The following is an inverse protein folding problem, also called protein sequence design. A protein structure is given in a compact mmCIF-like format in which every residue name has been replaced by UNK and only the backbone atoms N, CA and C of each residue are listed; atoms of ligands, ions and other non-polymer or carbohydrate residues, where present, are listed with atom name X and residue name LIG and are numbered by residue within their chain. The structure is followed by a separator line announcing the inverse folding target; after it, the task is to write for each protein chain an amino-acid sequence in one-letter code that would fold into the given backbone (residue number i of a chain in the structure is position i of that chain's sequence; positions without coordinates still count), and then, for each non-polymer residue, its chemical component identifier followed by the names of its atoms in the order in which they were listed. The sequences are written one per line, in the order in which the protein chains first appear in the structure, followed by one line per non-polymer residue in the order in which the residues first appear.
data_IF_039913784058
#
_entry.id   IF_039913784058
#
_cell.length_a   1.000
_cell.length_b   1.000
_cell.length_c   1.000
_cell.angle_alpha   90.00
_cell.angle_beta   90.00
_cell.angle_gamma   90.00
#
_symmetry.space_group_name_H-M   'P 1'
#
loop_
_entity.id
_entity.type
_entity.pdbx_description
1 polymer ?
#
# COMPACT_ATOMS: atom_id res chain seq x y z
N UNK A 1 -10.51 15.96 -8.47
CA UNK A 1 -9.68 16.54 -7.76
C UNK A 1 -9.91 18.05 -7.46
N UNK A 2 -9.60 18.61 -7.86
CA UNK A 2 -10.27 20.24 -8.03
C UNK A 2 -11.82 20.30 -6.91
N UNK A 3 -12.80 19.77 -8.19
CA UNK A 3 -14.09 19.96 -7.73
C UNK A 3 -14.31 19.55 -6.54
N UNK A 4 -13.34 18.32 -6.23
CA UNK A 4 -13.86 17.59 -5.35
C UNK A 4 -13.68 18.09 -3.67
N UNK A 5 -12.22 19.02 -4.09
CA UNK A 5 -11.58 19.97 -2.54
C UNK A 5 -12.65 21.05 -2.69
N UNK A 6 -12.96 22.04 -3.50
CA UNK A 6 -13.54 23.06 -3.57
C UNK A 6 -15.21 22.77 -3.16
N UNK A 7 -16.10 21.63 -3.28
CA UNK A 7 -16.96 20.89 -2.77
C UNK A 7 -16.82 20.64 -1.20
N UNK A 8 -16.18 20.01 -0.91
CA UNK A 8 -15.81 19.46 0.71
C UNK A 8 -15.36 20.63 1.31
N UNK A 9 -14.72 21.75 0.80
CA UNK A 9 -14.07 23.19 1.06
C UNK A 9 -15.43 23.64 1.64
N UNK A 10 -16.58 23.73 0.47
CA UNK A 10 -18.08 24.34 0.90
C UNK A 10 -18.93 24.19 1.84
N UNK A 11 -18.95 22.50 1.46
CA UNK A 11 -19.77 21.32 2.39
C UNK A 11 -19.78 21.25 3.29
N UNK A 12 -18.17 20.68 3.95
CA UNK A 12 -17.91 20.78 5.26
C UNK A 12 -17.30 21.24 6.09
N UNK A 13 -16.24 22.42 5.03
CA UNK A 13 -15.70 23.11 5.97
C UNK A 13 -14.64 23.03 5.91
N UNK A 14 -13.30 23.87 6.15
CA UNK A 14 -11.95 23.68 5.91
C UNK A 14 -10.67 22.43 6.96
N UNK A 15 -11.92 22.83 8.44
CA UNK A 15 -11.44 21.83 9.29
C UNK A 15 -11.43 20.25 8.88
N UNK A 16 -12.31 20.26 7.90
CA UNK A 16 -12.67 18.72 7.45
C UNK A 16 -11.65 17.91 6.75
N UNK A 17 -10.82 18.78 5.88
CA UNK A 17 -9.50 18.11 5.04
C UNK A 17 -8.83 18.08 6.39
N UNK A 18 -8.53 18.57 7.20
CA UNK A 18 -7.25 17.94 8.33
C UNK A 18 -7.99 16.69 9.40
N UNK A 19 -9.26 16.46 9.40
CA UNK A 19 -9.77 15.88 10.49
C UNK A 19 -9.24 14.10 10.14
N UNK A 20 -8.65 13.89 8.87
CA UNK A 20 -8.23 12.79 8.62
C UNK A 20 -6.44 12.49 8.97
N UNK A 21 -6.09 13.51 8.90
CA UNK A 21 -4.30 13.56 9.17
C UNK A 21 -3.64 12.81 10.50
N UNK A 22 -4.84 13.14 11.48
CA UNK A 22 -4.59 12.42 12.38
C UNK A 22 -4.06 10.63 12.92
N UNK A 23 -5.50 10.52 12.37
CA UNK A 23 -5.23 8.80 12.04
C UNK A 23 -4.49 8.14 11.00
N UNK A 24 -4.04 8.82 9.74
CA UNK A 24 -3.17 9.01 8.87
C UNK A 24 -1.79 8.70 9.21
N UNK A 25 -1.57 9.67 9.86
CA UNK A 25 -0.09 9.52 10.87
C UNK A 25 -0.04 8.51 11.66
N UNK A 26 -0.97 8.46 12.62
CA UNK A 26 -0.89 7.02 13.16
C UNK A 26 -0.61 5.81 12.60
N UNK A 27 -1.33 5.55 11.39
CA UNK A 27 -1.32 4.56 10.40
C UNK A 27 0.43 4.62 9.93
N UNK A 28 0.59 5.56 9.23
CA UNK A 28 2.33 5.77 8.97
C UNK A 28 2.67 5.27 9.91
N UNK A 29 3.06 5.95 10.73
CA UNK A 29 3.76 5.62 12.16
C UNK A 29 3.84 4.03 12.49
N UNK A 30 2.52 3.31 12.87
CA UNK A 30 2.55 2.01 12.95
C UNK A 30 2.99 1.12 12.12
N UNK A 31 2.59 1.65 10.60
CA UNK A 31 3.35 0.95 9.60
C UNK A 31 4.87 0.87 9.68
N UNK A 32 5.05 2.35 9.66
CA UNK A 32 6.86 2.46 9.50
C UNK A 32 7.64 1.80 10.52
N UNK A 33 7.33 2.10 11.67
CA UNK A 33 7.88 1.28 12.77
C UNK A 33 8.48 -0.50 12.33
N UNK A 34 7.04 -0.70 12.19
CA UNK A 34 6.69 -2.72 12.26
C UNK A 34 7.90 -2.80 10.75
N UNK A 35 7.38 -1.85 9.72
CA UNK A 35 8.38 -2.32 8.70
C UNK A 35 9.95 -2.30 8.43
N UNK A 36 10.29 -1.27 9.06
CA UNK A 36 11.19 -0.58 9.17
C UNK A 36 11.93 -1.83 10.48
N UNK A 37 11.65 -1.87 11.50
CA UNK A 37 11.86 -3.10 12.70
C UNK A 37 12.28 -4.58 12.06
N UNK A 38 11.08 -5.25 10.88
CA UNK A 38 10.89 -6.40 10.14
C UNK A 38 12.69 -6.15 9.15
N UNK A 39 12.64 -5.03 8.76
CA UNK A 39 13.30 -4.96 7.62
C UNK A 39 14.57 -4.86 8.45
N UNK A 40 15.24 -4.21 9.23
CA UNK A 40 16.84 -4.33 9.87
C UNK A 40 16.71 -5.72 10.99
N UNK A 41 15.36 -6.13 11.23
CA UNK A 41 15.76 -8.01 11.93
C UNK A 41 16.02 -8.98 10.71
N UNK A 42 15.71 -9.24 9.56
CA UNK A 42 15.83 -9.98 7.77
C UNK A 42 17.33 -8.92 7.40
N UNK A 43 17.52 -7.63 7.52
CA UNK A 43 18.55 -7.48 7.20
C UNK A 43 20.20 -8.28 7.61
N UNK A 44 19.56 -8.18 9.26
CA UNK A 44 20.46 -8.97 10.07
C UNK A 44 20.53 -10.74 10.64
N UNK A 45 19.73 -11.10 9.36
CA UNK A 45 19.77 -12.24 9.24
C UNK A 45 20.27 -12.75 7.54
N UNK A 46 20.42 -12.22 6.95
CA UNK A 46 20.87 -12.32 5.31
C UNK A 46 22.24 -11.30 5.10
N UNK A 47 22.51 -10.54 5.96
CA UNK A 47 23.73 -9.27 5.84
C UNK A 47 24.88 -9.69 6.88
N UNK A 48 25.78 -10.31 7.25
CA UNK A 48 26.60 -10.76 8.37
C UNK A 48 27.95 -9.75 8.26
N UNK A 49 28.66 -8.92 6.94
CA UNK A 49 29.05 -8.18 6.71
C UNK A 49 28.52 -7.36 5.82
N UNK A 50 28.97 -6.00 5.73
CA UNK A 50 28.62 -4.85 5.08
C UNK A 50 29.12 -5.05 3.80
N UNK A 51 29.90 -5.78 3.10
CA UNK A 51 30.17 -5.81 2.03
C UNK A 51 29.82 -6.86 0.76
N UNK A 52 28.96 -7.79 1.82
CA UNK A 52 27.68 -8.87 1.12
C UNK A 52 26.54 -7.93 0.69
N UNK A 53 26.53 -6.66 1.05
CA UNK A 53 25.29 -5.94 0.93
C UNK A 53 24.90 -5.77 -0.89
N UNK A 54 24.08 -6.29 -1.40
CA UNK A 54 23.76 -6.33 -2.78
C UNK A 54 22.62 -5.83 -2.48
N UNK A 55 22.49 -4.98 -3.80
CA UNK A 55 20.86 -4.26 -4.16
C UNK A 55 19.98 -5.10 -4.29
N UNK A 56 19.70 -6.65 -4.76
CA UNK A 56 19.02 -7.46 -4.63
C UNK A 56 19.00 -8.10 -3.28
N UNK A 57 19.56 -7.98 -2.42
CA UNK A 57 18.87 -8.42 -0.74
C UNK A 57 18.60 -7.26 -0.54
N UNK A 58 18.87 -6.24 -0.83
CA UNK A 58 18.01 -4.78 0.03
C UNK A 58 16.63 -4.67 -0.83
N UNK A 59 16.61 -5.44 -2.25
CA UNK A 59 15.29 -5.37 -2.53
C UNK A 59 14.43 -6.67 -1.92
N UNK A 60 14.85 -7.66 -1.89
CA UNK A 60 13.87 -9.22 -1.24
C UNK A 60 13.98 -8.58 -0.05
N UNK A 61 14.68 -8.32 1.11
CA UNK A 61 14.26 -7.77 2.23
C UNK A 61 13.42 -6.76 2.54
N UNK A 62 13.82 -5.92 1.42
CA UNK A 62 12.33 -4.82 2.10
C UNK A 62 11.45 -5.05 0.89
N UNK A 63 11.13 -6.14 0.48
CA UNK A 63 9.79 -6.99 -0.06
C UNK A 63 8.95 -7.54 0.85
N UNK A 64 9.73 -8.90 1.95
CA UNK A 64 9.40 -9.81 2.74
C UNK A 64 9.06 -8.75 4.28
N UNK A 65 9.80 -7.68 4.61
CA UNK A 65 9.64 -6.61 5.28
C UNK A 65 8.32 -6.36 4.80
N UNK A 66 7.95 -5.81 3.97
CA UNK A 66 6.81 -5.63 3.40
C UNK A 66 5.67 -6.21 3.49
N UNK A 67 5.68 -7.84 2.81
CA UNK A 67 4.93 -8.28 3.01
C UNK A 67 4.42 -9.13 4.47
N UNK A 68 5.61 -9.15 5.94
CA UNK A 68 5.12 -9.07 6.96
C UNK A 68 4.49 -8.08 7.88
N UNK A 69 4.95 -6.89 7.13
CA UNK A 69 4.48 -5.60 8.31
C UNK A 69 2.77 -5.40 7.78
N UNK A 70 2.94 -5.91 5.99
CA UNK A 70 1.00 -6.45 5.92
C UNK A 70 0.47 -7.02 6.55
N UNK A 71 1.28 -8.07 6.58
CA UNK A 71 -0.07 -9.31 7.25
C UNK A 71 -0.07 -8.89 8.54
N UNK A 72 0.43 -8.35 9.63
CA UNK A 72 0.71 -7.55 10.68
C UNK A 72 -0.29 -6.78 11.10
N UNK A 73 -0.54 -6.15 9.91
CA UNK A 73 -1.33 -4.97 9.90
C UNK A 73 -2.46 -4.90 9.34
N UNK A 74 -2.98 -5.62 8.28
CA UNK A 74 -4.16 -6.01 7.52
C UNK A 74 -5.52 -6.28 7.99
N UNK A 75 -5.31 -7.05 9.67
CA UNK A 75 -6.55 -7.01 10.77
C UNK A 75 -7.17 -5.42 10.54
N UNK A 76 -5.95 -4.39 11.33
CA UNK A 76 -6.43 -3.22 11.87
C UNK A 76 -6.74 -2.70 10.59
N UNK A 77 -6.23 -2.45 9.31
CA UNK A 77 -7.04 -2.03 8.27
C UNK A 77 -7.99 -2.36 7.33
N UNK A 78 -8.22 -3.58 7.69
CA UNK A 78 -9.76 -3.99 7.50
C UNK A 78 -10.79 -3.52 8.28
N UNK A 79 -10.55 -3.26 9.09
CA UNK A 79 -11.03 -2.95 10.80
C UNK A 79 -11.72 -1.00 10.26
N UNK A 80 -10.41 -0.81 9.84
CA UNK A 80 -10.63 0.79 9.56
C UNK A 80 -11.35 1.18 8.28
N UNK A 81 -10.99 0.45 7.06
CA UNK A 81 -11.67 0.61 6.00
C UNK A 81 -13.16 0.04 5.79
N UNK A 82 -13.59 -1.06 6.75
CA UNK A 82 -15.21 -1.41 7.29
C UNK A 82 -15.81 0.06 7.76
N UNK A 83 -15.14 0.43 9.01
CA UNK A 83 -15.56 1.36 9.76
C UNK A 83 -16.20 2.71 8.47
N UNK A 84 -14.95 2.91 8.35
CA UNK A 84 -15.05 4.08 6.95
C UNK A 84 -16.12 3.62 6.04
N UNK A 85 -16.60 2.51 5.54
CA UNK A 85 -17.43 2.49 4.29
C UNK A 85 -19.09 2.67 5.03
N UNK A 86 -19.21 2.15 6.34
CA UNK A 86 -20.49 2.02 6.94
C UNK A 86 -20.52 3.70 7.45
N UNK A 87 -21.00 4.64 6.93
CA UNK A 87 -21.09 6.05 7.20
C UNK A 87 -22.40 6.54 7.64
N UNK A 88 -22.84 5.56 8.44
CA UNK A 88 -23.98 5.88 9.93
C UNK A 88 -24.56 4.78 10.73
N UNK A 89 -24.53 3.67 10.49
CA UNK A 89 -25.35 2.55 11.20
C UNK A 89 -24.51 1.59 12.21
N UNK A 90 -22.90 1.91 12.97
CA UNK A 90 -22.80 1.40 14.14
C UNK A 90 -22.46 2.19 15.41
N UNK A 91 -23.35 2.50 16.05
CA UNK A 91 -22.65 2.64 17.28
C UNK A 91 -21.68 1.04 17.96
N UNK A 92 -21.20 1.25 17.52
CA UNK A 92 -20.33 -0.17 18.50
C UNK A 92 -19.36 0.20 18.49
N UNK A 93 -18.26 -0.03 19.52
CA UNK A 93 -16.97 0.47 19.54
C UNK A 93 -16.27 -0.57 18.93
N UNK A 94 -14.90 -0.13 18.44
CA UNK A 94 -13.92 -0.80 17.81
C UNK A 94 -13.64 -2.48 18.01
N UNK A 95 -14.30 -2.21 19.31
CA UNK A 95 -13.57 -4.45 19.56
C UNK A 95 -14.93 -4.81 19.16
N UNK A 96 -16.22 -4.64 19.02
CA UNK A 96 -17.73 -4.95 19.14
C UNK A 96 -17.23 -5.19 17.32
N UNK A 97 -17.50 -4.27 16.57
CA UNK A 97 -17.09 -4.63 15.04
C UNK A 97 -15.89 -5.91 14.60
N UNK A 98 -15.12 -5.45 15.47
CA UNK A 98 -13.72 -6.78 15.17
C UNK A 98 -14.27 -8.21 15.73
N UNK A 99 -15.25 -8.41 17.05
CA UNK A 99 -16.27 -9.64 16.73
C UNK A 99 -17.00 -9.68 15.83
N UNK A 100 -17.66 -8.64 14.93
CA UNK A 100 -18.79 -9.22 14.75
C UNK A 100 -17.93 -9.75 13.09
N UNK A 101 -17.13 -9.05 12.36
CA UNK A 101 -16.34 -9.49 11.49
C UNK A 101 -15.54 -10.76 11.82
N UNK A 102 -14.57 -10.83 12.84
CA UNK A 102 -14.89 -12.70 12.87
C UNK A 102 -15.52 -13.64 13.35
N UNK A 103 -16.77 -13.75 13.68
CA UNK A 103 -17.81 -14.24 13.46
C UNK A 103 -18.62 -14.47 12.22
N UNK A 104 -18.35 -13.24 11.36
CA UNK A 104 -19.45 -13.50 10.02
C UNK A 104 -18.28 -14.07 9.14
N UNK A 105 -17.00 -13.45 9.10
CA UNK A 105 -15.92 -13.99 7.91
C UNK A 105 -15.12 -14.87 8.41
N UNK A 106 -14.83 -15.33 10.00
CA UNK A 106 -13.85 -16.41 10.23
C UNK A 106 -12.41 -15.25 10.39
N UNK A 107 -11.55 -15.69 10.25
CA UNK A 107 -10.27 -15.09 10.09
C UNK A 107 -9.59 -14.75 8.96
N UNK A 108 -10.29 -15.97 8.01
CA UNK A 108 -9.81 -15.49 6.14
C UNK A 108 -10.61 -14.18 6.00
N UNK A 109 -11.43 -13.53 6.90
CA UNK A 109 -11.64 -12.12 6.29
C UNK A 109 -10.76 -11.49 6.54
N UNK A 110 -10.32 -11.29 7.85
CA UNK A 110 -8.97 -10.96 8.41
C UNK A 110 -7.84 -10.33 7.37
N UNK A 111 -7.21 -11.80 6.88
CA UNK A 111 -6.22 -11.51 5.97
C UNK A 111 -6.63 -11.54 4.81
N UNK A 112 -8.17 -10.81 4.56
CA UNK A 112 -8.21 -10.69 2.75
C UNK A 112 -7.78 -10.12 2.48
N UNK A 113 -6.80 -9.53 1.19
CA UNK A 113 -6.18 -8.15 0.39
C UNK A 113 -4.44 -8.36 0.86
N UNK A 114 -4.48 -9.15 2.05
CA UNK A 114 -2.67 -9.32 1.91
C UNK A 114 -2.05 -9.88 0.82
N UNK A 115 -2.41 -10.62 0.00
CA UNK A 115 -1.93 -10.87 -0.67
C UNK A 115 -1.75 -9.83 -2.36
N UNK A 116 -2.69 -8.60 -1.87
CA UNK A 116 -2.69 -7.78 -2.86
C UNK A 116 -1.58 -6.65 -2.10
N UNK A 117 -1.50 -6.55 -0.97
CA UNK A 117 -0.61 -5.31 -0.36
C UNK A 117 0.75 -6.32 -0.45
N UNK A 118 1.17 -7.50 -0.46
CA UNK A 118 2.20 -7.98 -0.88
C UNK A 118 2.78 -7.74 -2.19
N UNK A 119 1.62 -7.98 -2.88
CA UNK A 119 1.94 -7.37 -4.58
C UNK A 119 2.24 -5.57 -4.89
N UNK A 120 1.32 -5.53 -4.01
CA UNK A 120 1.75 -3.72 -4.52
C UNK A 120 2.99 -3.44 -3.71
N UNK A 121 3.25 -3.33 -2.82
CA UNK A 121 4.75 -3.74 -1.68
C UNK A 121 5.94 -3.76 -2.57
N UNK A 122 5.41 -5.37 -3.31
CA UNK A 122 6.75 -5.88 -4.53
C UNK A 122 7.35 -5.14 -5.47
N UNK A 123 6.03 -4.40 -5.91
CA UNK A 123 6.35 -3.64 -7.45
C UNK A 123 6.60 -2.56 -7.17
N UNK A 124 6.52 -1.92 -5.73
CA UNK A 124 7.12 -0.51 -5.25
C UNK A 124 8.33 -0.65 -5.16
N UNK A 125 8.53 -1.67 -3.84
CA UNK A 125 9.92 -2.04 -3.67
C UNK A 125 11.58 -2.14 -4.92
N UNK A 126 10.52 -2.94 -6.21
CA UNK A 126 11.09 -3.76 -6.90
C UNK A 126 11.47 -3.01 -8.09
N UNK A 127 10.63 -2.14 -8.23
CA UNK A 127 10.97 -0.70 -9.39
C UNK A 127 11.72 0.58 -8.44
N UNK A 128 11.12 0.95 -7.51
CA UNK A 128 12.13 2.20 -6.64
C UNK A 128 13.30 2.20 -6.79
N UNK A 129 13.89 0.94 -5.99
CA UNK A 129 15.12 0.53 -5.78
C UNK A 129 16.23 0.85 -6.89
N UNK A 130 15.90 0.10 -7.95
CA UNK A 130 16.77 -0.31 -9.20
C UNK A 130 16.62 1.42 -9.94
N UNK A 131 15.30 2.27 -9.81
CA UNK A 131 15.39 2.77 -10.90
C UNK A 131 16.31 4.51 -9.84
N UNK A 132 16.17 4.49 -8.25
CA UNK A 132 16.94 5.37 -8.08
C UNK A 132 18.33 5.00 -7.99
N UNK A 133 18.64 3.90 -8.01
CA UNK A 133 20.31 3.60 -8.00
C UNK A 133 20.51 3.28 -9.41
N UNK A 134 19.97 3.08 -10.81
CA UNK A 134 20.37 3.71 -11.79
C UNK A 134 20.37 5.17 -11.82
N UNK A 135 19.34 5.86 -11.76
CA UNK A 135 19.10 7.40 -11.81
C UNK A 135 20.34 8.16 -10.86
N UNK A 136 20.89 7.77 -10.11
CA UNK A 136 22.13 8.18 -9.17
C UNK A 136 23.16 7.94 -9.67
N UNK A 137 23.23 6.73 -10.27
CA UNK A 137 24.69 6.29 -10.66
C UNK A 137 25.08 7.19 -12.07
N UNK A 138 23.90 7.36 -13.06
CA UNK A 138 23.73 8.30 -13.99
C UNK A 138 23.98 9.61 -14.14
N UNK A 139 23.42 10.27 -12.93
CA UNK A 139 23.74 12.05 -12.78
C UNK A 139 25.10 11.98 -11.91
N UNK A 140 25.76 10.79 -11.44
CA UNK A 140 27.00 11.11 -10.62
C UNK A 140 27.85 10.95 -12.12
N UNK A 141 27.63 9.63 -13.09
CA UNK A 141 28.85 9.77 -13.95
C UNK A 141 28.39 10.78 -15.21
N UNK A 142 27.69 11.22 -15.04
CA UNK A 142 27.46 12.73 -16.16
C UNK A 142 28.23 13.78 -16.03
N UNK A 143 28.79 13.64 -13.97
CA UNK A 143 29.65 14.67 -14.13
C UNK A 143 28.64 16.18 -14.06
N UNK A 144 27.04 15.80 -14.09
CA UNK A 144 26.74 17.07 -14.00
C UNK A 144 25.97 17.88 -12.19
N UNK A 145 26.31 16.85 -11.41
CA UNK A 145 25.67 17.03 -10.26
C UNK A 145 26.33 16.15 -9.57
N UNK A 146 27.50 16.41 -8.39
CA UNK A 146 28.32 15.49 -7.23
C UNK A 146 27.26 14.98 -6.29
N UNK A 147 27.13 14.18 -4.91
CA UNK A 147 26.58 14.06 -4.06
C UNK A 147 26.01 15.16 -3.21
N UNK A 148 24.85 16.07 -4.26
CA UNK A 148 24.52 16.85 -3.70
C UNK A 148 22.85 16.90 -3.21
N UNK A 149 22.22 17.17 -2.36
CA UNK A 149 20.74 17.80 -2.25
C UNK A 149 19.81 17.48 -3.69
N UNK A 150 19.90 18.07 -4.37
CA UNK A 150 19.23 18.56 -6.01
C UNK A 150 19.63 16.66 -6.21
N UNK A 151 20.60 15.95 -6.23
CA UNK A 151 20.93 14.61 -6.86
C UNK A 151 20.23 13.76 -6.39
N UNK A 152 20.01 13.48 -5.14
CA UNK A 152 19.08 13.05 -4.28
C UNK A 152 17.53 13.63 -4.47
N UNK A 153 17.27 14.39 -4.74
CA UNK A 153 16.16 15.42 -5.24
C UNK A 153 15.20 14.60 -6.05
N UNK A 154 16.42 14.94 -7.55
CA UNK A 154 16.30 14.70 -8.53
C UNK A 154 15.77 12.86 -8.91
N UNK A 155 16.52 12.36 -8.06
CA UNK A 155 17.09 10.59 -8.34
C UNK A 155 15.39 9.96 -7.43
N UNK A 156 14.84 10.72 -6.46
CA UNK A 156 13.73 10.55 -5.53
C UNK A 156 12.69 10.91 -6.58
N UNK A 157 12.48 12.18 -7.25
CA UNK A 157 11.44 12.41 -7.95
C UNK A 157 11.23 11.50 -8.95
N UNK A 158 12.17 10.77 -9.60
CA UNK A 158 11.71 9.92 -10.86
C UNK A 158 11.75 8.65 -10.57
N UNK A 159 12.43 8.40 -9.52
CA UNK A 159 12.06 6.85 -8.82
C UNK A 159 10.54 7.00 -8.31
N UNK A 160 9.96 7.91 -7.44
CA UNK A 160 8.53 8.36 -7.03
C UNK A 160 7.84 8.38 -8.72
N UNK A 161 7.92 8.97 -9.77
CA UNK A 161 7.16 8.72 -10.74
C UNK A 161 7.35 7.15 -11.12
N UNK A 162 8.07 6.49 -11.35
CA UNK A 162 8.60 5.41 -12.06
C UNK A 162 7.87 4.01 -11.51
N UNK A 163 7.75 4.36 -10.09
CA UNK A 163 6.85 3.85 -8.84
C UNK A 163 5.66 4.05 -9.26
N UNK A 164 5.44 5.40 -9.24
CA UNK A 164 3.61 5.07 -9.54
C UNK A 164 3.01 4.61 -10.48
N UNK A 165 3.94 4.53 -11.69
CA UNK A 165 2.95 4.48 -13.02
C UNK A 165 3.39 2.85 -13.29
N UNK A 166 4.36 2.28 -12.62
CA UNK A 166 4.40 0.54 -11.99
C UNK A 166 3.02 0.04 -11.42
N UNK A 167 3.33 0.68 -10.39
CA UNK A 167 2.15 0.55 -9.19
C UNK A 167 0.89 0.72 -9.56
N UNK A 168 -0.05 1.58 -10.57
CA UNK A 168 -1.30 2.11 -11.28
C UNK A 168 -2.06 0.95 -11.09
N UNK A 169 -1.39 0.12 -12.31
CA UNK A 169 -2.57 -1.07 -12.74
C UNK A 169 -2.81 -1.24 -10.99
N UNK A 170 -2.09 -2.05 -10.55
CA UNK A 170 -2.34 -2.94 -9.36
C UNK A 170 -2.68 -2.06 -8.35
N UNK A 171 -2.92 -0.79 -8.10
CA UNK A 171 -3.65 0.02 -7.63
C UNK A 171 -5.43 -0.05 -7.77
N UNK A 172 -5.40 -0.04 -9.41
CA UNK A 172 -6.51 0.06 -10.04
C UNK A 172 -7.37 -1.73 -9.77
N UNK A 173 -6.60 -2.71 -9.60
CA UNK A 173 -7.06 -4.01 -9.26
C UNK A 173 -7.56 -3.96 -7.77
N UNK A 174 -6.42 -3.52 -6.92
CA UNK A 174 -6.84 -3.40 -5.69
C UNK A 174 -8.34 -2.73 -5.10
N UNK A 175 -8.55 -1.31 -5.64
CA UNK A 175 -9.34 -0.54 -5.50
C UNK A 175 -10.52 -1.41 -5.74
N UNK A 176 -10.82 -1.42 -7.09
CA UNK A 176 -11.81 -2.92 -7.31
C UNK A 176 -12.16 -4.25 -6.47
N UNK A 177 -11.07 -4.82 -6.18
CA UNK A 177 -11.52 -5.82 -5.18
C UNK A 177 -12.03 -5.73 -4.08
N UNK A 178 -11.25 -4.14 -3.63
CA UNK A 178 -11.31 -3.63 -1.80
C UNK A 178 -13.15 -2.85 -1.93
N UNK A 179 -13.26 -2.65 -2.90
CA UNK A 179 -14.98 -1.97 -3.08
C UNK A 179 -15.62 -2.56 -3.46
N UNK A 180 -15.31 -3.99 -3.52
CA UNK A 180 -16.24 -5.23 -3.99
C UNK A 180 -17.35 -5.59 -2.56
N UNK A 181 -18.57 -4.59 -2.47
CA UNK A 181 -19.53 -4.68 -1.73
C UNK A 181 -19.72 -6.23 -2.06
N UNK A 182 -19.81 -7.37 -0.56
CA UNK A 182 -20.03 -8.50 -0.58
C UNK A 182 -21.75 -8.48 -1.09
N UNK A 183 -21.99 -8.76 -2.54
CA UNK A 183 -22.90 -8.75 -3.43
C UNK A 183 -23.73 -10.15 -2.79
N UNK A 184 -24.58 -10.03 -2.37
CA UNK A 184 -25.61 -10.56 -1.75
C UNK A 184 -25.83 -11.44 -3.02
N UNK A 185 -26.26 -13.03 -2.06
CA UNK A 185 -26.38 -14.76 -3.11
C UNK A 185 -27.18 -14.10 -4.51
N UNK A 186 -27.40 -14.19 -5.35
CA UNK A 186 -28.31 -14.07 -6.33
C UNK A 186 -27.18 -13.55 -7.88
N UNK A 187 -26.87 -12.53 -8.33
CA UNK A 187 -25.96 -12.64 -9.76
C UNK A 187 -24.31 -12.01 -9.30
N UNK A 188 -23.88 -12.87 -10.29
CA UNK A 188 -22.15 -13.28 -10.73
C UNK A 188 -21.34 -13.59 -10.04
N UNK A 189 -20.67 -14.40 -9.56
CA UNK A 189 -19.71 -14.79 -9.13
C UNK A 189 -18.71 -14.08 -8.43
N UNK A 190 -18.44 -13.51 -7.61
CA UNK A 190 -17.44 -11.61 -7.96
C UNK A 190 -15.91 -12.35 -7.68
N UNK A 191 -15.51 -11.37 -8.35
CA UNK A 191 -13.57 -11.99 -9.02
C UNK A 191 -12.91 -12.97 -7.69
N UNK A 192 -12.73 -14.12 -8.02
CA UNK A 192 -11.89 -15.16 -7.32
C UNK A 192 -10.42 -14.92 -7.07
N UNK A 193 -9.94 -14.00 -7.96
CA UNK A 193 -8.65 -13.51 -7.62
C UNK A 193 -8.01 -12.40 -8.19
N UNK A 194 -6.83 -11.91 -8.23
CA UNK A 194 -6.31 -10.67 -8.89
C UNK A 194 -6.02 -10.86 -10.51
N UNK A 195 -5.72 -12.35 -10.95
CA UNK A 195 -6.16 -12.68 -12.64
C UNK A 195 -7.10 -12.55 -13.09
N UNK A 196 -8.07 -13.05 -12.25
CA UNK A 196 -9.50 -13.16 -12.52
C UNK A 196 -10.20 -11.27 -12.43
N UNK A 197 -9.78 -10.79 -12.05
CA UNK A 197 -9.95 -9.10 -12.45
C UNK A 197 -9.38 -8.43 -12.89
N UNK A 198 -8.14 -9.04 -13.36
CA UNK A 198 -7.03 -8.30 -14.74
C UNK A 198 -7.47 -8.98 -15.98
N UNK A 199 -8.08 -10.00 -16.08
CA UNK A 199 -8.49 -10.49 -17.49
C UNK A 199 -9.95 -10.04 -18.15
N UNK A 200 -10.95 -9.87 -16.85
CA UNK A 200 -12.04 -9.28 -16.52
C UNK A 200 -12.18 -7.52 -17.13
N UNK A 201 -10.98 -6.94 -16.83
CA UNK A 201 -10.69 -5.46 -17.43
C UNK A 201 -10.50 -5.68 -19.00
N UNK A 202 -9.59 -6.68 -19.70
CA UNK A 202 -9.12 -6.82 -20.77
C UNK A 202 -10.15 -7.33 -21.70
N UNK A 203 -11.16 -8.12 -21.22
CA UNK A 203 -12.45 -8.51 -22.00
C UNK A 203 -13.38 -8.37 -21.11
N UNK A 204 -14.07 -6.69 -21.58
CA UNK A 204 -15.30 -6.65 -21.20
C UNK A 204 -16.32 -7.51 -22.02
N UNK A 205 -16.44 -9.13 -21.77
CA UNK A 205 -17.35 -9.87 -22.08
C UNK A 205 -18.89 -9.50 -21.12
N UNK A 206 -19.87 -8.68 -21.82
CA UNK A 206 -20.82 -9.21 -21.55
C UNK A 206 -21.73 -9.90 -22.32
#
# INVERSE_FOLDING_TARGET
MLHALVRIGREEGLKALYSGIAPAMLRQASYGTIKIGTYQSLKRLFVERPEDETLLINVVCGILSGVISSSIANPTDVLKIRMQAQSSTLQGGMIGNFINIYQQEGTRGLWKGVSLTAQRAAIVVGVELPVYDLTKKHLILSGLMGDTVYTHFLSSFTCGLAGALASNPVDVVRTRMMNQRVLRAGECPGYKGTLDCLLQNISPSC
#
